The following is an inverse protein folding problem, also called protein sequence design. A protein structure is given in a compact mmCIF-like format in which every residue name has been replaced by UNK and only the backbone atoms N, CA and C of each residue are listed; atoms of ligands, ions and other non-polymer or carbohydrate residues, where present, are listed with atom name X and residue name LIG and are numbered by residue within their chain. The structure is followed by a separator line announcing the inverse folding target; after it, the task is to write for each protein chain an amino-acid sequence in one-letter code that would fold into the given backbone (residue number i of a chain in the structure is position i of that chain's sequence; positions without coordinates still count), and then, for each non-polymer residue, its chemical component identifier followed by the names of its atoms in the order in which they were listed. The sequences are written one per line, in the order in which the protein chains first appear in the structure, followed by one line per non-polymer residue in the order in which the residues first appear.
data_IF_496930752210
#
_entry.id   IF_496930752210
#
_cell.length_a   1.000
_cell.length_b   1.000
_cell.length_c   1.000
_cell.angle_alpha   90.00
_cell.angle_beta   90.00
_cell.angle_gamma   90.00
#
_symmetry.space_group_name_H-M   'P 1'
#
loop_
_entity.id
_entity.type
_entity.pdbx_description
1 polymer ?
#
# COMPACT_ATOMS: atom_id res chain seq x y z
N UNK A 1 -3.72 16.73 -1.74
CA UNK A 1 -3.39 16.14 -2.21
C UNK A 1 -2.28 15.05 -2.47
N UNK A 2 -1.59 14.65 -1.97
CA UNK A 2 -0.16 14.05 -1.49
C UNK A 2 0.15 12.67 -2.69
N UNK A 3 0.11 13.33 -4.27
CA UNK A 3 0.96 12.02 -4.96
C UNK A 3 1.36 10.87 -4.67
N UNK A 4 0.42 10.03 -4.88
CA UNK A 4 1.87 8.69 -3.95
C UNK A 4 2.51 7.96 -5.51
N UNK A 5 3.58 7.42 -5.18
CA UNK A 5 4.19 7.02 -6.19
C UNK A 5 4.13 5.71 -6.32
N UNK A 6 3.87 5.24 -7.30
CA UNK A 6 3.79 3.50 -7.40
C UNK A 6 5.15 2.95 -7.34
N UNK A 7 5.11 1.82 -6.31
CA UNK A 7 6.38 1.02 -5.61
C UNK A 7 6.78 0.37 -7.22
N UNK A 8 5.92 -0.26 -8.23
CA UNK A 8 5.70 -0.83 -9.76
C UNK A 8 6.67 -0.01 -10.72
N UNK A 9 5.56 0.84 -10.80
CA UNK A 9 6.31 1.75 -12.25
C UNK A 9 7.26 3.30 -11.64
N UNK A 10 6.70 3.76 -10.96
CA UNK A 10 7.74 4.83 -10.40
C UNK A 10 6.90 6.04 -10.53
N UNK A 11 5.62 5.87 -11.82
CA UNK A 11 4.36 7.28 -11.83
C UNK A 11 3.91 7.74 -10.83
N UNK A 12 3.98 8.82 -10.40
CA UNK A 12 2.84 9.66 -9.02
C UNK A 12 0.94 9.44 -9.58
N UNK A 13 1.14 8.27 -9.77
CA UNK A 13 -0.34 7.63 -10.56
C UNK A 13 -0.92 6.48 -9.64
N UNK A 14 -0.43 6.31 -8.37
CA UNK A 14 -0.64 5.69 -7.47
C UNK A 14 -2.01 6.32 -7.02
N UNK A 15 -3.13 5.92 -6.19
CA UNK A 15 -4.58 6.30 -6.08
C UNK A 15 -5.11 5.28 -4.57
N UNK A 16 -5.60 5.03 -3.86
CA UNK A 16 -6.20 4.39 -3.21
C UNK A 16 -7.92 4.90 -3.37
N UNK A 17 -8.87 4.19 -3.01
CA UNK A 17 -10.21 3.16 -2.89
C UNK A 17 -10.30 2.64 -1.54
N UNK A 18 -11.62 3.29 -0.62
CA UNK A 18 -12.01 2.67 0.47
C UNK A 18 -12.93 2.23 -0.31
N UNK A 19 -13.19 0.61 -0.03
CA UNK A 19 -14.67 -0.22 -0.06
C UNK A 19 -14.79 -0.75 1.15
N UNK A 20 -16.56 -0.98 1.53
CA UNK A 20 -16.99 -1.74 2.76
C UNK A 20 -17.12 -2.64 2.48
N UNK A 21 -16.14 -4.19 2.81
CA UNK A 21 -16.64 -5.38 2.58
C UNK A 21 -18.07 -5.98 3.22
N UNK A 22 -18.73 -7.28 2.64
CA UNK A 22 -19.77 -7.81 3.08
C UNK A 22 -20.07 -7.90 4.49
N UNK A 23 -19.17 -7.65 5.18
CA UNK A 23 -18.46 -7.39 6.95
C UNK A 23 -19.05 -5.97 7.27
N UNK A 24 -18.58 -5.20 6.93
CA UNK A 24 -18.67 -3.90 7.40
C UNK A 24 -17.59 -3.48 7.52
N UNK A 25 -16.27 -4.32 6.83
CA UNK A 25 -14.91 -3.51 7.53
C UNK A 25 -14.40 -2.63 6.22
N UNK A 26 -13.95 -1.57 6.27
CA UNK A 26 -13.62 -0.97 5.62
C UNK A 26 -12.04 -1.28 4.97
N UNK A 27 -11.81 -1.76 3.53
CA UNK A 27 -10.74 -2.61 3.01
C UNK A 27 -10.08 -1.03 1.82
N UNK A 28 -9.11 -0.77 2.56
CA UNK A 28 -8.39 0.44 2.13
C UNK A 28 -7.69 -0.72 0.22
N UNK A 29 -7.43 -0.01 -0.77
CA UNK A 29 -7.40 -0.78 -1.81
C UNK A 29 -6.69 0.16 -3.18
N UNK A 30 -5.19 -0.06 -3.02
CA UNK A 30 -4.28 1.03 -3.78
C UNK A 30 -4.37 0.64 -5.54
N UNK A 31 -5.02 0.82 -6.07
CA UNK A 31 -4.61 0.89 -7.70
C UNK A 31 -3.52 1.88 -8.35
N UNK A 32 -2.96 1.29 -9.86
CA UNK A 32 -2.17 1.98 -10.60
C UNK A 32 -2.58 1.81 -11.96
N UNK A 33 -2.15 3.53 -12.89
CA UNK A 33 -2.81 3.07 -14.21
C UNK A 33 -2.02 2.00 -14.80
N UNK A 34 -0.66 1.70 -14.24
CA UNK A 34 -0.10 0.05 -14.76
C UNK A 34 -0.41 -1.11 -14.56
N UNK A 35 -1.76 -1.18 -14.08
CA UNK A 35 -2.15 -2.59 -13.64
C UNK A 35 -1.52 -2.75 -12.50
N UNK A 36 -0.96 -2.30 -11.63
CA UNK A 36 -0.73 -2.38 -10.52
C UNK A 36 -2.14 -2.42 -9.17
N UNK A 37 -2.52 -3.54 -8.54
CA UNK A 37 -3.44 -3.30 -7.24
C UNK A 37 -2.72 -4.39 -6.39
N UNK A 38 -3.22 -3.31 -5.17
CA UNK A 38 -2.96 -4.49 -3.71
C UNK A 38 -3.97 -3.80 -2.62
N UNK A 39 -3.93 -4.84 -1.97
CA UNK A 39 -5.21 -4.29 -0.70
C UNK A 39 -4.28 -3.98 0.46
N UNK A 40 -4.95 -2.70 1.49
CA UNK A 40 -4.02 -2.37 2.65
C UNK A 40 -4.67 -2.69 3.33
N UNK A 41 -4.20 -3.36 4.86
CA UNK A 41 -4.81 -3.17 5.86
C UNK A 41 -4.40 -2.02 6.46
N UNK A 42 -5.25 -1.18 7.35
CA UNK A 42 -5.34 0.07 7.57
C UNK A 42 -4.93 -0.35 9.50
N UNK A 43 -5.42 -1.36 9.57
CA UNK A 43 -5.42 -1.70 11.08
C UNK A 43 -3.75 -1.96 11.45
N UNK A 44 -2.71 -2.30 10.55
CA UNK A 44 -1.41 -2.89 10.44
C UNK A 44 -0.64 -1.25 10.37
N UNK A 45 -1.05 -0.19 9.86
CA UNK A 45 0.05 0.99 10.18
C UNK A 45 1.13 1.14 11.36
N UNK A 46 2.31 1.34 10.59
CA UNK A 46 3.66 1.46 11.61
C UNK A 46 3.94 2.94 11.20
N UNK A 47 5.36 3.40 12.05
CA UNK A 47 6.38 4.17 11.70
C UNK A 47 7.11 4.07 10.86
N UNK A 48 7.58 4.48 9.75
CA UNK A 48 8.36 4.13 8.97
C UNK A 48 9.78 3.81 9.63
N UNK A 49 10.69 3.47 9.39
CA UNK A 49 11.69 3.58 9.98
C UNK A 49 13.17 5.02 9.48
N UNK A 50 12.55 5.04 8.19
CA UNK A 50 13.55 5.97 7.07
C UNK A 50 12.97 7.67 7.62
N UNK A 51 11.71 7.55 7.21
CA UNK A 51 11.24 9.25 7.82
C UNK A 51 10.95 9.64 8.80
N UNK A 52 10.42 8.42 9.81
CA UNK A 52 10.01 8.84 11.41
C UNK A 52 8.76 8.72 11.34
N UNK A 53 7.81 8.72 10.15
CA UNK A 53 6.48 9.07 10.17
C UNK A 53 5.50 7.80 10.13
N UNK A 54 4.51 7.82 10.64
CA UNK A 54 3.03 6.83 11.04
C UNK A 54 2.43 6.65 9.30
N UNK A 55 3.74 6.31 8.54
CA UNK A 55 2.95 6.31 6.60
C UNK A 55 3.54 5.28 6.24
N UNK A 56 4.04 4.33 7.07
CA UNK A 56 4.12 2.59 6.60
C UNK A 56 2.94 1.77 6.83
N UNK A 57 2.45 1.24 5.74
CA UNK A 57 1.08 0.67 5.39
C UNK A 57 1.57 -1.00 4.81
N UNK A 58 0.71 -1.93 5.73
CA UNK A 58 1.04 -3.42 5.22
C UNK A 58 0.14 -3.48 3.59
N UNK A 59 1.03 -3.74 2.76
CA UNK A 59 0.31 -3.93 1.36
C UNK A 59 0.53 -5.29 0.68
N UNK A 60 -0.52 -5.68 0.37
CA UNK A 60 -0.91 -7.00 -0.27
C UNK A 60 -1.24 -7.49 -1.33
N UNK A 61 -0.38 -7.88 -2.35
CA UNK A 61 -0.52 -7.98 -3.66
C UNK A 61 -0.86 -9.30 -4.05
N UNK A 62 -0.83 -9.91 -5.08
CA UNK A 62 -1.76 -10.69 -5.74
C UNK A 62 -0.14 -12.12 -5.63
N UNK A 63 0.96 -11.29 -5.57
CA UNK A 63 2.33 -12.23 -5.10
C UNK A 63 2.80 -12.03 -3.93
N UNK A 64 2.95 -11.21 -3.13
CA UNK A 64 3.66 -10.78 -1.97
C UNK A 64 2.87 -9.89 -1.16
N UNK A 65 3.29 -10.32 0.12
CA UNK A 65 2.79 -9.32 1.19
C UNK A 65 4.04 -8.70 1.69
N UNK A 66 3.98 -7.13 1.63
CA UNK A 66 4.88 -6.09 2.02
C UNK A 66 4.38 -4.99 2.55
N UNK A 67 5.76 -4.65 3.55
CA UNK A 67 5.40 -3.04 3.71
C UNK A 67 5.76 -2.25 2.71
N UNK A 68 5.22 -1.09 2.65
CA UNK A 68 4.73 0.09 1.94
C UNK A 68 4.95 1.45 2.75
N UNK A 69 6.03 2.17 1.90
CA UNK A 69 5.99 3.85 3.07
C UNK A 69 5.32 4.66 2.00
N UNK A 70 4.54 5.25 1.85
CA UNK A 70 3.53 6.53 0.97
C UNK A 70 4.56 7.28 0.53
N UNK A 71 5.38 7.76 1.74
CA UNK A 71 6.21 9.10 1.94
C UNK A 71 7.73 8.77 1.19
N UNK A 72 8.15 7.44 1.76
CA UNK A 72 9.84 7.32 1.17
C UNK A 72 9.27 6.60 -0.36
N UNK A 73 8.36 5.55 -0.84
CA UNK A 73 7.89 4.98 -1.29
C UNK A 73 8.71 3.47 -1.40
N UNK A 74 9.51 3.54 -0.01
CA UNK A 74 10.43 2.48 0.36
C UNK A 74 9.59 0.77 0.26
N UNK A 75 9.69 -0.10 -0.45
CA UNK A 75 9.17 -1.49 -0.02
C UNK A 75 9.97 -2.72 1.03
N UNK A 76 9.05 -3.11 1.92
CA UNK A 76 9.72 -3.91 3.16
C UNK A 76 9.34 -5.41 2.93
N UNK A 77 9.83 -6.16 2.06
CA UNK A 77 8.57 -7.81 1.77
C UNK A 77 8.75 -8.65 3.61
N UNK A 78 7.44 -8.84 3.45
CA UNK A 78 7.21 -9.61 4.42
C UNK A 78 7.34 -11.20 4.32
N UNK A 79 6.06 -11.35 3.16
CA UNK A 79 5.88 -12.98 2.93
C UNK A 79 5.76 -12.89 1.09
N UNK A 80 6.38 -13.54 0.45
CA UNK A 80 5.62 -14.02 -0.48
C UNK A 80 4.42 -15.14 -0.92
N UNK A 81 3.34 -14.95 -2.01
CA UNK A 81 2.31 -16.02 -1.73
C UNK A 81 2.78 -17.38 -2.95
N UNK A 82 4.14 -17.33 -3.83
CA UNK A 82 4.26 -18.65 -4.54
C UNK A 82 4.05 -19.77 -4.25
#
# INVERSE_FOLDING_TARGET
METQICPNCKEDSFTWATDENENGEFITTWGCSCGYFAYEDESKEKICEDCGKKTKCELEDKSKIYWWCSRCNCTELIKNKI
#
